data_IF_747522084030
#
_entry.id   IF_747522084030
#
_cell.length_a   1.000
_cell.length_b   1.000
_cell.length_c   1.000
_cell.angle_alpha   90.00
_cell.angle_beta   90.00
_cell.angle_gamma   90.00
#
_symmetry.space_group_name_H-M   'P 1'
#
loop_
_entity.id
_entity.type
_entity.pdbx_description
1 polymer ?
#
# COMPACT_ATOMS: atom_id res chain seq x y z
N UNK A 1 3.87 -10.90 14.06
CA UNK A 1 3.71 -11.24 13.00
C UNK A 1 3.78 -12.34 12.79
N UNK A 2 2.68 -12.83 11.95
CA UNK A 2 2.18 -14.21 11.00
C UNK A 2 2.93 -14.12 9.87
N UNK A 3 2.42 -15.30 9.94
CA UNK A 3 2.82 -15.98 8.01
C UNK A 3 1.79 -17.13 7.86
N UNK A 4 1.05 -17.01 6.32
CA UNK A 4 1.03 -17.90 5.81
C UNK A 4 1.23 -17.67 4.16
N UNK A 5 0.89 -19.25 3.67
CA UNK A 5 1.12 -19.82 2.14
C UNK A 5 0.10 -19.56 1.37
N UNK A 6 0.27 -18.30 0.36
CA UNK A 6 -1.14 -18.53 -1.00
C UNK A 6 -0.22 -18.92 -1.91
N UNK A 7 -0.68 -19.63 -2.50
CA UNK A 7 -0.67 -19.99 -4.21
C UNK A 7 1.15 -20.02 -3.94
N UNK A 8 1.62 -20.90 -3.10
CA UNK A 8 3.35 -21.07 -2.72
C UNK A 8 3.66 -19.88 -2.59
N UNK A 9 3.25 -18.71 -2.08
CA UNK A 9 4.24 -17.33 -2.02
C UNK A 9 3.82 -17.37 -0.28
N UNK A 10 4.78 -16.95 0.42
CA UNK A 10 4.32 -16.38 1.56
C UNK A 10 4.14 -14.85 2.26
N UNK A 11 2.83 -15.24 2.59
CA UNK A 11 2.25 -13.54 2.91
C UNK A 11 2.22 -13.08 4.28
N UNK A 12 2.86 -12.41 4.61
CA UNK A 12 3.07 -11.70 5.92
C UNK A 12 1.61 -10.75 6.65
N UNK A 13 1.16 -10.94 7.63
CA UNK A 13 0.07 -10.19 8.18
C UNK A 13 -0.36 -10.17 10.22
N UNK A 14 -0.32 -9.10 10.32
CA UNK A 14 -0.21 -8.83 11.82
C UNK A 14 -1.90 -9.57 12.07
N UNK A 15 -2.30 -10.12 13.57
CA UNK A 15 -3.65 -10.42 13.75
C UNK A 15 -3.79 -10.18 15.31
N UNK A 16 -4.67 -9.61 15.87
CA UNK A 16 -4.74 -9.23 17.36
C UNK A 16 -6.56 -9.35 17.50
N UNK A 17 -7.15 -9.41 18.69
CA UNK A 17 -8.11 -9.41 19.28
C UNK A 17 -9.37 -10.59 18.69
N UNK A 18 -10.02 -10.35 19.33
CA UNK A 18 -11.29 -11.66 18.77
C UNK A 18 -12.91 -10.92 18.15
N UNK A 19 -13.70 -11.59 17.74
CA UNK A 19 -14.99 -10.87 17.04
C UNK A 19 -14.91 -10.74 16.17
N UNK A 20 -15.90 -9.40 15.98
CA UNK A 20 -15.85 -9.41 14.10
C UNK A 20 -14.18 -8.93 13.55
N UNK A 21 -14.36 -9.54 12.39
CA UNK A 21 -12.95 -9.19 11.82
C UNK A 21 -13.11 -7.44 11.11
N UNK A 22 -12.13 -7.39 10.68
CA UNK A 22 -11.07 -5.75 10.69
C UNK A 22 -10.06 -6.47 9.55
N UNK A 23 -10.31 -6.17 8.34
CA UNK A 23 -9.18 -5.98 7.46
C UNK A 23 -8.61 -4.75 7.00
N UNK A 24 -7.48 -4.57 7.58
CA UNK A 24 -6.88 -3.24 7.47
C UNK A 24 -5.80 -3.29 6.07
N UNK A 25 -6.10 -2.50 5.17
CA UNK A 25 -5.34 -2.81 4.10
C UNK A 25 -4.51 -0.78 4.33
N UNK A 26 -2.59 -1.24 3.85
CA UNK A 26 -1.98 -0.43 3.93
C UNK A 26 -2.32 0.54 2.52
N UNK A 27 -1.16 1.30 2.50
CA UNK A 27 -1.01 2.16 1.35
C UNK A 27 0.27 1.81 0.68
N UNK A 28 0.86 2.78 -0.89
CA UNK A 28 1.48 2.65 -1.69
C UNK A 28 2.73 2.44 -0.89
N UNK A 29 3.70 1.33 -0.83
CA UNK A 29 5.07 1.45 -0.16
C UNK A 29 5.15 0.87 1.15
N UNK A 30 3.63 1.09 1.50
CA UNK A 30 3.69 0.68 3.17
C UNK A 30 3.55 -0.84 3.69
N UNK A 31 3.31 -0.99 4.86
CA UNK A 31 2.99 -2.24 5.16
C UNK A 31 2.26 -2.54 6.27
N UNK A 32 1.66 -3.08 6.87
CA UNK A 32 0.98 -3.73 8.13
C UNK A 32 1.24 -2.82 9.53
N UNK A 33 2.38 -2.42 9.07
CA UNK A 33 3.16 -1.79 10.56
C UNK A 33 2.40 -0.27 10.42
N UNK A 34 1.50 0.10 8.97
CA UNK A 34 0.91 1.65 8.91
C UNK A 34 0.21 1.02 10.20
N UNK A 35 -0.78 0.56 10.71
CA UNK A 35 -1.59 0.27 11.67
C UNK A 35 -1.26 0.09 13.11
N UNK A 36 0.44 -0.29 13.61
CA UNK A 36 0.68 -0.73 14.62
C UNK A 36 0.03 0.25 15.83
N UNK A 37 0.03 2.14 15.38
CA UNK A 37 -0.61 2.56 16.78
C UNK A 37 -1.90 2.55 16.79
N UNK A 38 -2.88 2.33 16.16
CA UNK A 38 -4.63 1.72 16.21
C UNK A 38 -4.74 0.22 16.94
N UNK A 39 -3.69 -0.28 16.08
CA UNK A 39 -3.90 -2.14 16.55
C UNK A 39 -4.26 -2.29 17.63
N UNK A 40 -3.98 -1.98 19.08
CA UNK A 40 -3.95 -2.46 20.36
C UNK A 40 -5.25 -1.65 20.96
N UNK A 41 -6.04 -0.33 20.11
CA UNK A 41 -7.12 0.20 20.62
C UNK A 41 -8.32 -1.17 19.81
N UNK A 42 -8.07 -1.20 18.29
CA UNK A 42 -9.11 -1.68 17.84
C UNK A 42 -9.06 -3.35 18.09
N UNK A 43 -8.13 -4.25 18.59
CA UNK A 43 -7.94 -5.47 18.98
C UNK A 43 -8.91 -5.73 19.98
N UNK A 44 -9.21 -4.50 20.76
CA UNK A 44 -10.07 -4.80 22.34
C UNK A 44 -11.15 -5.01 21.81
N UNK A 45 -12.06 -4.60 20.17
CA UNK A 45 -13.16 -5.06 20.28
C UNK A 45 -13.33 -6.02 18.93
N UNK A 46 -12.43 -6.10 17.92
CA UNK A 46 -12.57 -6.94 16.71
C UNK A 46 -11.49 -7.95 16.60
N UNK A 47 -11.42 -8.88 15.91
CA UNK A 47 -10.53 -9.77 15.30
C UNK A 47 -9.63 -8.66 14.28
N UNK A 48 -8.71 -7.86 14.30
CA UNK A 48 -8.33 -7.38 13.26
C UNK A 48 -6.99 -8.35 12.52
N UNK A 49 -7.16 -8.34 11.35
CA UNK A 49 -5.88 -8.44 10.49
C UNK A 49 -5.67 -7.49 9.23
N UNK A 50 -3.91 -6.86 9.63
CA UNK A 50 -3.20 -6.63 8.48
C UNK A 50 -1.99 -7.28 8.05
N UNK A 51 -2.62 -6.94 6.65
CA UNK A 51 -1.83 -7.89 6.13
C UNK A 51 -0.52 -7.21 5.14
N UNK A 52 0.66 -7.34 5.17
CA UNK A 52 1.40 -6.82 3.89
C UNK A 52 1.00 -7.30 2.52
N UNK A 53 0.82 -6.47 1.74
CA UNK A 53 0.08 -6.61 0.29
C UNK A 53 1.95 -7.38 -0.37
N UNK A 54 1.34 -8.27 -1.59
CA UNK A 54 2.18 -8.83 -2.20
C UNK A 54 3.31 -7.62 -2.64
N UNK A 55 4.87 -8.01 -2.68
CA UNK A 55 5.63 -6.72 -2.87
C UNK A 55 5.74 -5.80 -1.75
N UNK A 56 5.31 -6.17 -1.26
CA UNK A 56 5.34 -4.89 0.12
C UNK A 56 5.46 -5.92 1.63
N UNK A 57 6.24 -4.98 2.40
CA UNK A 57 6.88 -5.32 3.94
C UNK A 57 7.55 -7.17 3.71
N UNK A 58 7.43 -7.75 4.04
CA UNK A 58 7.36 -8.92 4.97
C UNK A 58 7.12 -9.84 4.36
N UNK A 59 5.37 -9.71 3.04
CA UNK A 59 5.25 -10.67 1.84
C UNK A 59 6.13 -10.99 1.01
N UNK A 60 6.10 -12.08 0.02
CA UNK A 60 6.57 -12.41 -0.94
C UNK A 60 6.61 -10.90 -2.12
N UNK A 61 7.37 -11.37 -3.12
CA UNK A 61 8.01 -10.24 -3.86
C UNK A 61 7.76 -11.23 -5.12
N UNK A 62 6.76 -12.03 -5.58
CA UNK A 62 6.54 -12.55 -6.85
C UNK A 62 6.56 -11.73 -8.35
N UNK A 63 6.90 -12.58 -9.45
CA UNK A 63 7.05 -11.88 -10.52
C UNK A 63 5.14 -12.27 -10.91
N UNK A 64 4.68 -11.31 -11.06
CA UNK A 64 3.41 -11.49 -11.19
C UNK A 64 2.85 -9.89 -11.50
N UNK A 65 0.50 -10.06 -11.24
CA UNK A 65 0.26 -9.36 -11.34
C UNK A 65 0.21 -8.34 -10.12
N UNK A 66 0.27 -7.09 -10.28
CA UNK A 66 0.03 -6.00 -9.13
C UNK A 66 -1.12 -5.17 -9.23
N UNK A 67 -2.16 -5.94 -10.16
CA UNK A 67 -3.18 -4.94 -9.99
C UNK A 67 -4.24 -4.81 -9.28
N UNK A 68 -5.02 -3.93 -8.22
CA UNK A 68 -5.95 -3.79 -7.90
C UNK A 68 -7.22 -5.15 -7.57
N UNK A 69 -7.09 -5.48 -8.84
CA UNK A 69 -7.85 -7.00 -8.85
C UNK A 69 -6.86 -8.25 -8.58
N UNK A 70 -5.78 -7.99 -8.76
CA UNK A 70 -4.97 -9.48 -8.09
C UNK A 70 -4.60 -9.30 -6.27
N UNK A 71 -4.40 -8.02 -6.39
CA UNK A 71 -4.53 -7.43 -4.90
C UNK A 71 -6.01 -8.23 -3.79
N UNK A 72 -7.28 -7.88 -4.56
CA UNK A 72 -8.24 -8.09 -3.84
C UNK A 72 -8.56 -9.75 -4.02
N UNK A 73 -8.33 -10.40 -4.94
CA UNK A 73 -8.18 -12.09 -4.90
C UNK A 73 -6.67 -12.49 -4.01
N UNK A 74 -5.82 -12.11 -3.50
CA UNK A 74 -5.01 -12.30 -2.59
C UNK A 74 -6.04 -12.22 -1.27
N UNK A 75 -6.50 -11.13 -1.32
CA UNK A 75 -6.79 -10.63 0.07
C UNK A 75 -8.11 -11.77 0.75
N UNK A 76 -9.08 -11.87 -0.59
CA UNK A 76 -9.85 -12.99 -0.42
C UNK A 76 -9.31 -14.40 0.28
N UNK A 77 -8.43 -14.88 -0.58
CA UNK A 77 -7.90 -15.74 0.09
C UNK A 77 -7.14 -15.96 0.91
N UNK A 78 -6.73 -14.80 1.13
CA UNK A 78 -6.27 -15.09 2.74
C UNK A 78 -7.29 -15.28 3.82
N UNK A 79 -8.38 -14.09 3.58
CA UNK A 79 -9.81 -14.18 4.32
C UNK A 79 -10.39 -15.69 4.37
N UNK A 80 -10.44 -16.57 3.16
CA UNK A 80 -10.63 -18.02 3.32
C UNK A 80 -9.26 -18.87 4.00
N UNK A 81 -8.46 -18.54 4.42
CA UNK A 81 -7.00 -19.14 5.20
C UNK A 81 -7.88 -19.42 6.58
N UNK A 82 -7.94 -17.53 6.74
CA UNK A 82 -8.12 -17.71 8.41
C UNK A 82 -9.01 -17.93 8.37
N UNK A 83 -10.41 -18.63 7.64
CA UNK A 83 -11.61 -18.71 7.90
C UNK A 83 -12.69 -17.56 8.43
N UNK A 84 -12.27 -16.20 7.33
CA UNK A 84 -12.80 -15.56 8.00
C UNK A 84 -13.84 -14.83 6.36
N UNK A 85 -15.55 -15.09 6.71
CA UNK A 85 -16.02 -15.14 5.84
C UNK A 85 -16.99 -13.91 5.35
N UNK A 86 -16.51 -13.08 6.19
CA UNK A 86 -16.98 -11.50 6.49
C UNK A 86 -16.66 -10.47 7.04
N UNK A 87 -15.97 -9.80 6.64
CA UNK A 87 -15.32 -8.41 7.53
C UNK A 87 -15.57 -6.92 7.02
N UNK A 88 -15.43 -6.12 8.02
CA UNK A 88 -15.40 -4.50 7.76
C UNK A 88 -13.80 -4.39 7.19
N UNK A 89 -14.35 -3.91 5.70
CA UNK A 89 -12.49 -3.76 4.80
C UNK A 89 -12.14 -2.38 5.31
N UNK A 90 -11.14 -2.16 5.40
CA UNK A 90 -10.14 -1.07 5.81
C UNK A 90 -9.76 -0.33 5.10
N UNK A 91 -9.41 0.86 4.35
CA UNK A 91 -8.16 0.94 3.10
C UNK A 91 -7.91 2.31 3.15
N UNK A 92 -6.27 2.54 3.62
CA UNK A 92 -5.84 3.60 3.31
C UNK A 92 -4.86 4.14 1.67
N UNK A 93 -5.38 4.96 1.11
CA UNK A 93 -3.95 5.10 0.10
C UNK A 93 -4.85 4.10 -0.72
N UNK A 94 -3.17 4.08 -1.36
CA UNK A 94 -3.52 2.35 -2.72
C UNK A 94 -4.71 1.67 -1.58
N UNK A 95 -4.48 1.07 -0.56
CA UNK A 95 -5.13 0.27 0.02
C UNK A 95 -6.75 0.48 0.32
N UNK A 96 -7.11 1.81 -0.07
CA UNK A 96 -8.47 2.18 -0.58
C UNK A 96 -8.89 1.82 -1.62
N UNK A 97 -7.78 2.01 -2.75
CA UNK A 97 -8.33 1.82 -4.10
C UNK A 97 -8.67 -0.11 -4.25
N UNK A 98 -7.76 -0.66 -3.31
CA UNK A 98 -7.51 -2.17 -3.30
C UNK A 98 -8.65 -2.32 -2.33
N UNK A 99 -9.26 -1.61 -1.21
CA UNK A 99 -10.35 -2.13 -1.08
C UNK A 99 -11.63 -2.08 -1.18
N UNK A 100 -11.92 -1.07 -2.36
CA UNK A 100 -12.90 -1.09 -3.42
C UNK A 100 -12.85 -1.99 -4.47
N UNK A 101 -11.94 -1.87 -5.00
CA UNK A 101 -11.52 -3.41 -5.70
C UNK A 101 -12.29 -4.77 -5.55
N UNK A 102 -11.75 -4.87 -4.01
CA UNK A 102 -12.33 -5.66 -3.22
C UNK A 102 -13.64 -6.28 -2.87
N UNK A 103 -14.60 -5.03 -2.63
CA UNK A 103 -15.94 -5.23 -1.96
C UNK A 103 -16.66 -5.06 -3.61
N UNK A 104 -16.02 -4.58 -5.23
CA UNK A 104 -16.62 -5.39 -6.07
C UNK A 104 -16.47 -6.59 -6.56
N UNK A 105 -15.23 -7.09 -5.97
CA UNK A 105 -15.09 -8.14 -6.62
C UNK A 105 -15.68 -9.62 -5.94
N UNK A 106 -15.99 -9.38 -4.63
CA UNK A 106 -15.62 -10.19 -3.59
C UNK A 106 -16.82 -9.69 -2.27
N UNK A 107 -18.46 -8.99 -2.57
CA UNK A 107 -18.66 -8.70 -2.13
C UNK A 107 -19.45 -8.84 -0.93
N UNK A 108 -19.58 -10.59 -0.94
CA UNK A 108 -20.37 -11.09 0.00
C UNK A 108 -19.20 -11.32 1.76
N UNK A 109 -17.66 -11.55 1.21
CA UNK A 109 -16.62 -11.18 1.94
C UNK A 109 -16.90 -9.46 2.99
N UNK A 110 -17.81 -8.68 2.21
CA UNK A 110 -17.70 -7.43 2.84
C UNK A 110 -18.97 -6.87 3.52
N UNK A 111 -18.77 -6.40 4.76
CA UNK A 111 -19.48 -6.24 6.18
C UNK A 111 -20.31 -4.89 5.81
N UNK A 112 -18.74 -3.86 5.75
CA UNK A 112 -18.55 -2.57 5.79
C UNK A 112 -17.29 -2.27 5.19
N UNK A 113 -17.72 -0.93 4.14
CA UNK A 113 -16.40 -0.44 3.71
C UNK A 113 -15.53 1.22 4.42
N UNK A 114 -14.51 1.00 4.69
CA UNK A 114 -13.92 2.39 5.25
C UNK A 114 -12.97 2.38 4.24
N UNK A 115 -12.91 3.80 3.83
CA UNK A 115 -11.95 4.38 3.41
C UNK A 115 -11.08 5.70 3.98
N UNK A 116 -9.83 5.73 3.92
CA UNK A 116 -8.96 6.82 4.57
C UNK A 116 -8.17 7.08 3.57
N UNK A 117 -8.25 8.04 3.21
CA UNK A 117 -7.56 9.08 2.37
C UNK A 117 -7.50 8.72 1.20
N UNK A 118 -8.22 8.00 0.57
CA UNK A 118 -8.33 6.73 -0.46
C UNK A 118 -7.94 7.61 -1.65
N UNK A 119 -7.32 6.81 -2.66
CA UNK A 119 -6.66 7.00 -4.12
C UNK A 119 -7.45 6.34 -5.00
N UNK A 120 -7.86 7.07 -6.02
CA UNK A 120 -9.12 6.81 -6.94
C UNK A 120 -10.36 7.28 -6.94
N UNK A 121 -9.88 8.20 -6.00
CA UNK A 121 -11.89 8.70 -5.61
C UNK A 121 -11.86 10.71 -6.09
N UNK A 122 -10.23 11.02 -7.24
CA UNK A 122 -10.53 11.78 -7.67
C UNK A 122 -9.67 11.70 -8.76
N UNK A 123 -9.34 13.14 -9.87
CA UNK A 123 -8.60 12.83 -10.77
C UNK A 123 -6.97 13.22 -10.17
N UNK A 124 -6.69 13.85 -8.89
CA UNK A 124 -5.89 14.27 -8.48
C UNK A 124 -4.81 13.36 -8.17
N UNK A 125 -3.76 12.76 -8.79
CA UNK A 125 -2.74 12.14 -8.71
C UNK A 125 -1.58 13.19 -8.54
N UNK A 126 -0.78 13.00 -7.35
CA UNK A 126 0.08 13.98 -7.13
C UNK A 126 1.44 13.81 -8.79
N UNK A 127 1.97 15.00 -8.90
CA UNK A 127 2.87 14.72 -10.10
C UNK A 127 3.94 14.07 -10.10
N UNK A 128 4.46 13.53 -8.88
CA UNK A 128 5.58 12.93 -8.16
C UNK A 128 5.18 11.69 -8.21
N UNK A 129 4.12 10.86 -8.54
CA UNK A 129 3.62 9.70 -8.58
C UNK A 129 3.41 9.42 -10.04
N UNK A 130 2.73 10.46 -10.80
CA UNK A 130 2.81 10.46 -12.42
C UNK A 130 4.46 10.39 -12.79
N UNK A 131 5.24 11.33 -12.30
CA UNK A 131 7.03 10.90 -12.70
C UNK A 131 7.21 9.72 -12.76
N UNK A 132 7.33 9.26 -10.96
CA UNK A 132 7.53 8.18 -10.80
C UNK A 132 7.09 6.59 -11.83
N UNK A 133 5.75 6.45 -12.40
CA UNK A 133 5.30 5.76 -13.12
C UNK A 133 5.91 5.83 -14.38
N UNK A 134 6.20 7.22 -14.80
CA UNK A 134 7.14 7.03 -16.49
C UNK A 134 7.98 6.08 -16.97
N UNK A 135 8.11 5.98 -18.10
CA UNK A 135 8.85 4.68 -18.53
C UNK A 135 10.75 5.26 -18.24
N UNK A 136 10.98 4.80 -17.79
CA UNK A 136 12.91 5.01 -17.70
C UNK A 136 13.09 5.38 -16.09
N UNK A 137 12.23 5.24 -15.34
CA UNK A 137 12.03 5.41 -13.99
C UNK A 137 13.17 4.55 -13.37
N UNK A 138 12.67 3.45 -13.64
CA UNK A 138 13.72 2.16 -13.32
C UNK A 138 15.16 2.29 -13.50
N UNK A 139 15.37 2.60 -14.71
CA UNK A 139 17.17 3.25 -14.91
C UNK A 139 17.44 4.18 -13.27
N UNK A 140 16.36 5.62 -13.04
CA UNK A 140 17.37 6.58 -12.18
C UNK A 140 16.91 6.15 -10.68
N UNK A 141 15.76 5.48 -10.40
CA UNK A 141 15.18 5.45 -9.05
C UNK A 141 16.31 4.14 -8.63
N UNK A 142 17.02 3.24 -8.98
CA UNK A 142 18.39 2.17 -8.32
C UNK A 142 19.32 2.94 -8.04
N UNK A 143 19.81 4.07 -8.81
CA UNK A 143 20.75 5.24 -7.92
C UNK A 143 20.34 6.11 -6.84
N UNK A 144 19.35 6.63 -7.21
CA UNK A 144 18.35 7.54 -5.81
C UNK A 144 17.97 6.65 -4.88
N UNK A 145 17.99 5.49 -4.96
CA UNK A 145 17.53 4.40 -3.72
C UNK A 145 18.64 3.69 -3.32
N UNK A 146 19.73 4.26 -3.55
CA UNK A 146 20.96 3.91 -3.48
C UNK A 146 21.20 3.82 -1.87
N UNK A 147 21.66 2.62 -1.00
CA UNK A 147 22.56 2.45 0.26
C UNK A 147 23.32 4.18 0.52
N UNK A 148 24.35 4.35 -0.47
CA UNK A 148 25.46 5.73 -0.35
C UNK A 148 24.12 7.05 -0.58
N UNK A 149 23.62 7.00 -1.60
CA UNK A 149 22.45 8.43 -1.67
C UNK A 149 22.03 8.66 -0.31
N UNK A 150 20.69 7.82 0.36
CA UNK A 150 20.13 7.21 1.78
C UNK A 150 20.63 7.44 2.58
N UNK A 151 22.10 7.24 2.78
CA UNK A 151 22.80 7.42 3.98
C UNK A 151 23.15 9.13 4.23
N UNK A 152 23.61 9.60 2.85
CA UNK A 152 23.85 11.15 3.09
C UNK A 152 22.40 11.89 3.27
N UNK A 153 21.83 11.15 2.76
CA UNK A 153 20.22 11.83 2.94
C UNK A 153 19.78 11.67 4.70
N UNK A 154 20.05 10.59 5.28
CA UNK A 154 19.88 10.55 6.63
C UNK A 154 20.83 10.94 7.44
N UNK A 155 21.84 11.46 6.78
CA UNK A 155 23.09 12.72 7.91
C UNK A 155 22.09 13.79 7.12
N UNK A 156 21.83 14.19 6.65
CA UNK A 156 21.25 15.68 6.31
C UNK A 156 20.39 15.92 6.90
N UNK A 157 18.94 14.72 6.96
CA UNK A 157 17.50 14.86 8.22
C UNK A 157 18.19 14.68 9.67
N UNK A 158 19.25 14.27 9.74
CA UNK A 158 19.99 14.38 11.32
C UNK A 158 20.43 15.30 11.62
N UNK A 159 20.94 16.30 10.73
CA UNK A 159 21.53 17.51 11.19
C UNK A 159 20.59 18.47 11.05
N UNK A 160 19.35 18.54 10.50
CA UNK A 160 18.15 19.30 10.40
C UNK A 160 17.72 19.82 11.08
N UNK A 161 17.08 18.44 12.09
CA UNK A 161 16.50 17.63 13.32
C UNK A 161 17.29 18.53 14.45
N UNK A 162 18.28 18.13 14.28
CA UNK A 162 19.13 19.30 15.20
C UNK A 162 19.51 20.11 15.25
N UNK A 163 18.72 20.97 13.84
CA UNK A 163 18.65 22.62 13.79
C UNK A 163 17.61 22.85 14.23
N UNK A 164 16.80 22.13 14.89
CA UNK A 164 15.46 22.47 15.27
C UNK A 164 14.34 22.36 14.00
N UNK A 165 14.42 22.07 12.98
CA UNK A 165 13.99 22.09 11.82
C UNK A 165 12.79 20.90 11.99
N UNK A 166 11.61 20.92 12.25
CA UNK A 166 10.70 19.55 12.51
C UNK A 166 10.20 19.24 11.83
N UNK A 167 10.35 17.98 10.56
CA UNK A 167 9.70 17.47 10.10
C UNK A 167 8.19 16.70 10.37
N UNK A 168 7.25 16.99 9.14
CA UNK A 168 6.17 16.53 9.72
C UNK A 168 5.78 14.85 10.00
N UNK A 169 4.64 14.86 10.66
CA UNK A 169 4.62 13.41 11.33
C UNK A 169 4.65 12.14 10.47
N UNK A 170 4.51 12.70 9.45
CA UNK A 170 4.27 11.57 7.83
C UNK A 170 6.03 11.40 7.56
N UNK A 171 6.68 11.98 7.68
CA UNK A 171 8.27 11.43 7.22
C UNK A 171 8.47 10.77 7.80
N UNK A 172 8.39 9.98 8.93
CA UNK A 172 9.21 8.61 9.60
C UNK A 172 9.09 7.57 8.38
N UNK A 173 7.47 7.22 8.15
CA UNK A 173 6.58 6.58 7.11
C UNK A 173 6.85 6.49 5.79
N UNK A 174 6.96 7.75 5.41
CA UNK A 174 7.70 8.33 4.06
C UNK A 174 9.10 7.71 3.68
N UNK A 175 9.68 7.75 4.81
CA UNK A 175 11.35 7.79 4.98
C UNK A 175 11.55 6.27 5.08
N UNK A 176 10.50 5.14 5.83
CA UNK A 176 10.87 4.16 5.51
C UNK A 176 10.23 3.24 4.79
N UNK A 177 9.19 4.02 3.89
CA UNK A 177 8.86 3.53 2.49
C UNK A 177 9.56 3.87 1.15
N UNK A 178 10.56 4.82 1.14
CA UNK A 178 11.49 5.52 0.59
C UNK A 178 13.13 4.38 0.38
N UNK A 179 13.24 3.80 2.27
CA UNK A 179 14.44 2.91 2.18
C UNK A 179 14.25 1.76 1.65
N UNK A 180 13.38 1.35 1.88
CA UNK A 180 12.33 -0.34 1.23
C UNK A 180 13.10 -0.19 -0.16
N UNK A 181 12.89 0.86 -0.85
CA UNK A 181 12.85 0.99 -2.70
C UNK A 181 14.56 0.84 -2.90
N UNK A 182 15.52 0.35 -1.97
CA UNK A 182 16.71 0.22 -2.24
C UNK A 182 16.90 -1.31 -2.39
N UNK A 183 16.08 -1.92 -1.64
CA UNK A 183 15.82 -3.65 -2.21
C UNK A 183 15.62 -3.73 -3.64
N UNK A 184 16.16 -4.21 -4.66
CA UNK A 184 15.67 -4.65 -6.05
C UNK A 184 14.17 -5.00 -6.14
N UNK A 185 14.24 -6.08 -5.32
CA UNK A 185 12.70 -6.73 -5.57
C UNK A 185 11.50 -5.92 -4.84
N UNK A 186 11.57 -4.98 -3.69
CA UNK A 186 10.53 -4.29 -3.28
C UNK A 186 10.84 -3.32 -4.56
N UNK A 187 11.65 -2.43 -5.04
CA UNK A 187 11.32 -1.80 -6.40
C UNK A 187 10.69 -1.82 -6.93
N UNK A 188 11.13 -3.42 -7.92
CA UNK A 188 10.21 -3.45 -9.07
C UNK A 188 8.95 -4.07 -8.79
N UNK A 189 8.62 -4.53 -7.57
CA UNK A 189 7.13 -4.80 -6.80
C UNK A 189 6.38 -3.29 -7.01
N UNK A 190 7.16 -2.34 -6.49
CA UNK A 190 6.21 -0.78 -6.17
C UNK A 190 6.26 -0.31 -7.57
N UNK A 191 7.07 -0.48 -9.03
CA UNK A 191 7.14 0.34 -9.94
C UNK A 191 5.45 -0.79 -10.65
N UNK A 192 5.56 -1.68 -10.72
CA UNK A 192 4.31 -2.57 -10.66
C UNK A 192 2.93 -2.29 -10.81
N UNK A 193 3.23 -2.14 -8.84
CA UNK A 193 1.98 -1.64 -8.62
C UNK A 193 1.06 0.02 -9.21
N UNK A 194 2.64 0.72 -8.79
CA UNK A 194 2.50 2.00 -9.58
C UNK A 194 1.87 2.22 -10.81
N UNK A 195 2.23 1.67 -11.71
CA UNK A 195 1.92 1.26 -13.06
C UNK A 195 0.66 0.90 -13.69
N UNK A 196 0.23 -0.32 -12.30
CA UNK A 196 -0.98 -0.68 -12.76
C UNK A 196 -2.13 0.51 -12.20
N UNK A 197 -2.13 1.07 -11.53
CA UNK A 197 -3.07 2.31 -10.77
C UNK A 197 -3.00 3.73 -11.79
N UNK A 198 -1.73 3.87 -11.98
CA UNK A 198 -1.14 5.39 -12.28
C UNK A 198 -1.11 5.44 -13.63
N UNK A 199 -1.67 5.80 -14.40
CA UNK A 199 -1.33 6.05 -15.91
C UNK A 199 -0.74 7.60 -15.93
N UNK A 200 0.75 7.36 -16.03
CA UNK A 200 1.67 8.50 -16.91
C UNK A 200 1.13 9.44 -17.87
N UNK A 201 0.32 8.79 -19.27
CA UNK A 201 -0.13 9.35 -19.91
C UNK A 201 -1.21 10.52 -19.65
N UNK A 202 -0.73 11.95 -19.69
CA UNK A 202 -1.92 13.02 -19.29
C UNK A 202 -3.16 12.81 -20.54
N UNK A 203 -4.12 12.47 -20.06
CA UNK A 203 -5.51 12.32 -20.97
C UNK A 203 -6.00 13.58 -21.00
N UNK A 204 -5.56 14.33 -21.52
CA UNK A 204 -6.48 15.69 -21.65
C UNK A 204 -7.71 15.67 -21.89
N UNK A 205 -8.26 16.19 -20.46
CA UNK A 205 -9.94 16.06 -20.72
C UNK A 205 -10.74 16.00 -21.85
N UNK A 206 -11.59 14.99 -21.82
CA UNK A 206 -12.41 15.41 -23.10
C UNK A 206 -13.51 16.58 -22.35
N UNK A 207 -13.16 17.45 -23.34
CA UNK A 207 -14.29 18.80 -22.88
C UNK A 207 -15.60 17.81 -23.06
N UNK A 208 -16.69 17.96 -22.23
CA UNK A 208 -17.75 17.46 -22.41
C UNK A 208 -18.32 18.79 -23.37
N UNK A 209 -18.28 18.30 -24.37
CA UNK A 209 -19.05 18.87 -25.41
C UNK A 209 -20.58 18.73 -24.80
N UNK A 210 -21.17 19.61 -24.47
CA UNK A 210 -22.51 19.97 -24.03
C UNK A 210 -23.86 19.24 -25.22
N UNK A 211 -24.63 18.36 -24.85
CA UNK A 211 -25.53 18.37 -25.32
C UNK A 211 -26.50 18.80 -24.83
N UNK A 212 -27.37 19.91 -25.72
CA UNK A 212 -28.61 20.82 -25.70
C UNK A 212 -29.67 19.85 -25.01
#
# INVERSE_FOLDING_TARGET
MKFVELHGERVAYREAGAGEALLLIHGMAGSSATWRAVLPQLSKKYRVVAPDLFGHGESAKPRGDYSLGAFAVSLRDLLDELGITRATVVGQSLGGGVAMQFVYQHRDYCQRLVLISSGGLGPDLSLTLRMLSAPGVELVLPVVASRPVLNVANKLGSWLTSAGVHSPSDSAEIWSAYSSLSDGQTRQAFLRTLRSVVDYRVRRSVRSTGCI
#
